data_IF_901835874319
#
_entry.id   IF_901835874319
#
_cell.length_a   1.000
_cell.length_b   1.000
_cell.length_c   1.000
_cell.angle_alpha   90.00
_cell.angle_beta   90.00
_cell.angle_gamma   90.00
#
_symmetry.space_group_name_H-M   'P 1'
#
loop_
_entity.id
_entity.type
_entity.pdbx_description
1 polymer ?
#
# COMPACT_ATOMS: atom_id res chain seq x y z
N UNK A 1 7.26 -2.97 -5.53
CA UNK A 1 6.35 -2.32 -4.47
C UNK A 1 7.56 -1.88 -3.38
N UNK A 2 7.90 -2.73 -2.35
CA UNK A 2 8.66 -2.31 -1.12
C UNK A 2 10.04 -1.49 -1.73
N UNK A 3 10.91 -1.93 -2.47
CA UNK A 3 12.03 -0.79 -2.62
C UNK A 3 11.42 0.40 -3.61
N UNK A 4 10.69 0.11 -4.24
CA UNK A 4 9.99 1.55 -4.96
C UNK A 4 9.62 2.81 -3.75
N UNK A 5 9.10 2.11 -2.52
CA UNK A 5 8.36 3.24 -1.33
C UNK A 5 9.77 3.59 -1.15
N UNK A 6 10.48 2.70 -0.89
CA UNK A 6 12.10 2.60 0.57
C UNK A 6 12.63 4.31 0.23
N UNK A 7 12.58 4.87 -0.76
CA UNK A 7 13.04 6.13 -1.33
C UNK A 7 12.01 7.65 -0.56
N UNK A 8 11.07 6.62 -0.31
CA UNK A 8 9.84 8.05 -0.36
C UNK A 8 9.83 7.90 1.83
N UNK A 9 10.05 6.95 1.99
CA UNK A 9 10.01 6.13 3.36
C UNK A 9 10.27 5.25 3.67
N UNK A 10 11.14 5.06 4.69
CA UNK A 10 12.14 3.47 4.88
C UNK A 10 11.07 2.65 6.35
N UNK A 11 10.63 3.45 6.90
CA UNK A 11 9.77 2.55 7.75
C UNK A 11 8.19 2.35 7.34
N UNK A 12 7.47 3.07 6.52
CA UNK A 12 6.67 2.83 5.17
C UNK A 12 6.40 1.03 4.63
N UNK A 13 8.43 1.19 3.75
CA UNK A 13 8.76 0.03 2.93
C UNK A 13 8.71 -1.30 4.23
N UNK A 14 9.29 -0.90 5.41
CA UNK A 14 9.19 -1.90 6.56
C UNK A 14 8.25 -2.69 6.72
N UNK A 15 6.80 -1.37 6.98
CA UNK A 15 5.14 -2.12 7.13
C UNK A 15 5.08 -2.93 6.21
N UNK A 16 5.14 -2.72 4.57
CA UNK A 16 4.38 -3.40 3.58
C UNK A 16 5.30 -4.92 3.67
N UNK A 17 6.35 -5.41 4.18
CA UNK A 17 6.86 -6.68 4.35
C UNK A 17 5.52 -7.30 4.88
N UNK A 18 5.07 -6.67 5.81
CA UNK A 18 3.83 -7.33 6.31
C UNK A 18 2.49 -7.70 5.54
N UNK A 19 2.36 -7.05 4.35
CA UNK A 19 1.20 -6.40 3.36
C UNK A 19 1.65 -7.56 2.56
N UNK A 20 -0.04 -7.94 1.94
CA UNK A 20 0.37 -8.35 0.59
C UNK A 20 -0.86 -8.02 0.11
N UNK A 21 -0.80 -7.71 -1.36
CA UNK A 21 -1.62 -7.45 -2.47
C UNK A 21 -2.98 -8.49 -2.57
N UNK A 22 -4.11 -8.28 -2.29
CA UNK A 22 -5.18 -9.09 -2.18
C UNK A 22 -6.20 -8.74 -3.25
N UNK A 23 -6.59 -7.56 -4.06
CA UNK A 23 -7.65 -7.61 -4.97
C UNK A 23 -7.18 -6.37 -6.15
N UNK A 24 -7.17 -6.46 -7.22
CA UNK A 24 -7.01 -5.12 -8.23
C UNK A 24 -8.96 -5.26 -8.88
N UNK A 25 -9.89 -4.16 -8.62
CA UNK A 25 -10.93 -4.00 -9.38
C UNK A 25 -11.33 -3.05 -9.36
N UNK A 26 -12.03 -2.17 -10.50
CA UNK A 26 -11.92 -1.12 -10.98
C UNK A 26 -11.07 0.23 -10.61
N UNK A 27 -9.86 0.09 -10.99
CA UNK A 27 -8.66 0.78 -10.79
C UNK A 27 -8.27 1.05 -9.02
N UNK A 28 -9.05 0.04 -8.23
CA UNK A 28 -8.53 0.14 -7.06
C UNK A 28 -7.74 -0.91 -6.53
N UNK A 29 -6.41 -0.78 -6.35
CA UNK A 29 -5.32 -2.07 -5.59
C UNK A 29 -5.93 -1.77 -4.28
N UNK A 30 -6.21 -3.35 -3.42
CA UNK A 30 -6.76 -3.62 -2.38
C UNK A 30 -5.20 -4.05 -1.54
N UNK A 31 -4.76 -3.51 -0.64
CA UNK A 31 -3.49 -4.34 0.09
C UNK A 31 -4.29 -4.41 1.57
N UNK A 32 -3.90 -5.92 1.69
CA UNK A 32 -4.27 -6.84 2.84
C UNK A 32 -3.24 -6.42 4.20
N UNK A 33 -3.55 -6.17 5.34
CA UNK A 33 -1.69 -5.98 6.46
C UNK A 33 -2.98 -7.17 7.80
N UNK A 34 -1.92 -7.86 8.01
CA UNK A 34 -2.21 -8.41 9.45
C UNK A 34 -2.48 -8.37 10.39
N UNK A 35 -2.10 -6.83 11.36
CA UNK A 35 -2.13 -6.07 12.19
C UNK A 35 -2.99 -4.84 12.01
N UNK A 36 -3.92 -4.45 12.85
CA UNK A 36 -4.23 -2.58 12.54
C UNK A 36 -3.50 -1.70 12.74
N UNK A 37 -2.33 -1.63 13.69
CA UNK A 37 -1.48 -0.78 13.42
C UNK A 37 -0.51 -0.41 12.30
N UNK A 38 -0.60 -1.42 11.22
CA UNK A 38 0.07 -1.61 10.34
C UNK A 38 -1.59 -1.18 9.10
N UNK A 39 -2.40 -1.57 9.47
CA UNK A 39 -3.92 -1.18 8.71
C UNK A 39 -3.73 0.43 8.80
N UNK A 40 -3.50 1.17 10.08
CA UNK A 40 -4.09 2.33 10.65
C UNK A 40 -2.52 3.05 9.80
N UNK A 41 -1.13 2.65 9.85
CA UNK A 41 -0.46 3.14 9.10
C UNK A 41 -0.17 3.53 7.60
N UNK A 42 -0.72 2.38 7.43
CA UNK A 42 -0.98 2.03 5.54
C UNK A 42 -1.82 2.87 4.79
N UNK A 43 -3.23 2.90 5.87
CA UNK A 43 -4.22 4.23 5.66
C UNK A 43 -4.01 5.57 5.75
N UNK A 44 -2.92 5.99 6.49
CA UNK A 44 -2.51 7.40 6.25
C UNK A 44 -2.58 7.80 4.92
N UNK A 45 -3.47 9.15 4.77
CA UNK A 45 -3.33 9.97 3.77
C UNK A 45 -2.37 10.14 2.78
N UNK A 46 -1.04 10.66 3.32
CA UNK A 46 0.10 11.12 2.53
C UNK A 46 0.51 9.50 1.94
N UNK A 47 0.44 8.39 3.11
CA UNK A 47 1.18 6.95 3.25
C UNK A 47 0.39 6.46 1.64
N UNK A 48 -1.18 6.33 1.62
CA UNK A 48 -1.77 5.80 0.30
C UNK A 48 -1.41 6.71 -0.78
N UNK A 49 -1.18 8.18 -0.60
CA UNK A 49 -0.55 8.60 -1.95
C UNK A 49 0.89 8.62 -2.40
N UNK A 50 1.59 7.85 -1.42
CA UNK A 50 2.85 7.34 -2.17
C UNK A 50 2.89 6.17 -2.77
N UNK A 51 1.90 5.40 -2.27
CA UNK A 51 1.62 4.10 -2.73
C UNK A 51 0.92 4.22 -4.43
N UNK A 52 0.01 4.99 -4.47
CA UNK A 52 -0.76 5.55 -5.47
C UNK A 52 0.62 5.56 -6.81
N UNK A 53 1.39 6.57 -6.36
CA UNK A 53 2.26 7.27 -7.25
C UNK A 53 3.19 6.22 -7.52
N UNK A 54 3.43 5.51 -6.62
CA UNK A 54 4.58 4.54 -6.81
C UNK A 54 4.31 3.30 -8.02
N UNK A 55 2.90 2.76 -7.75
CA UNK A 55 2.02 2.07 -8.54
C UNK A 55 1.58 2.84 -9.78
N UNK A 56 1.42 4.08 -9.81
CA UNK A 56 1.35 4.64 -11.21
C UNK A 56 3.22 4.34 -12.31
N UNK A 57 4.14 4.98 -11.30
CA UNK A 57 5.35 4.66 -11.81
C UNK A 57 5.67 3.23 -12.34
N UNK A 58 5.08 2.22 -11.67
CA UNK A 58 6.17 1.16 -12.09
C UNK A 58 4.69 0.50 -13.21
N UNK A 59 3.65 1.04 -13.23
CA UNK A 59 2.17 0.15 -14.05
C UNK A 59 1.84 1.00 -14.99
N UNK A 60 2.20 2.91 -14.72
CA UNK A 60 1.75 3.57 -15.81
C UNK A 60 0.15 3.78 -15.93
N UNK A 61 -0.85 3.12 -14.97
CA UNK A 61 -1.93 3.33 -14.44
C UNK A 61 -1.67 4.21 -13.14
N UNK A 62 -3.16 5.38 -13.44
CA UNK A 62 -3.66 5.74 -12.09
C UNK A 62 -4.96 4.59 -11.11
N UNK A 63 -4.12 4.72 -10.03
CA UNK A 63 -5.05 3.74 -9.22
C UNK A 63 -5.37 4.28 -7.75
N UNK A 64 -6.70 3.73 -7.34
CA UNK A 64 -6.49 3.97 -5.98
C UNK A 64 -5.88 3.21 -5.35
N UNK A 65 -5.87 3.31 -3.77
CA UNK A 65 -4.79 2.23 -3.18
C UNK A 65 -5.74 2.34 -1.89
N UNK A 66 -6.68 1.23 -1.36
CA UNK A 66 -7.47 0.87 -0.40
C UNK A 66 -6.84 -0.21 0.78
N UNK A 67 -6.57 -0.38 2.00
CA UNK A 67 -6.46 -0.64 3.31
C UNK A 67 -6.86 -1.53 3.69
N UNK A 68 -6.87 -2.73 3.77
CA UNK A 68 -7.69 -3.76 4.63
C UNK A 68 -6.59 -4.36 5.83
N UNK A 69 -7.53 -4.76 6.95
CA UNK A 69 -7.19 -5.61 7.95
C UNK A 69 -7.54 -7.19 7.57
N UNK A 70 -6.57 -7.68 7.36
CA UNK A 70 -7.40 -9.66 7.35
C UNK A 70 -7.15 -10.33 8.53
N UNK A 71 -8.24 -10.39 9.08
CA UNK A 71 -8.00 -11.59 10.07
C UNK A 71 -7.14 -12.70 9.44
N UNK A 72 -6.40 -13.21 10.76
CA UNK A 72 -6.05 -15.03 10.19
C UNK A 72 -6.74 -15.74 10.28
#
# INVERSE_FOLDING_TARGET
MIEAVKPYNHSIAGVLRSAHPKAFTNGVVTIATLYKFHQERLSDVKVRGILADVLKKLFGVKVNVEIVLEKP
#
